data_IF_769479113454
#
_entry.id   IF_769479113454
#
_cell.length_a   1.000
_cell.length_b   1.000
_cell.length_c   1.000
_cell.angle_alpha   90.00
_cell.angle_beta   90.00
_cell.angle_gamma   90.00
#
_symmetry.space_group_name_H-M   'P 1'
#
loop_
_entity.id
_entity.type
_entity.pdbx_description
1 polymer ?
#
# COMPACT_ATOMS: atom_id res chain seq x y z
N UNK A 1 14.41 12.65 -2.66
CA UNK A 1 13.09 12.47 -1.93
C UNK A 1 13.87 13.13 -0.28
N UNK A 2 13.13 13.22 0.30
CA UNK A 2 13.40 14.37 1.13
C UNK A 2 12.64 13.39 2.37
N UNK A 3 13.80 13.00 3.28
CA UNK A 3 13.75 12.43 5.04
C UNK A 3 13.71 13.73 5.69
N UNK A 4 12.73 13.79 6.56
CA UNK A 4 12.30 14.80 8.07
C UNK A 4 12.82 14.25 9.36
N UNK A 5 13.71 14.97 10.34
CA UNK A 5 13.57 14.55 11.32
C UNK A 5 12.00 14.46 12.81
N UNK A 6 11.78 13.81 12.99
CA UNK A 6 10.53 13.38 13.76
C UNK A 6 9.45 14.31 13.48
N UNK A 7 9.09 14.14 12.28
CA UNK A 7 8.23 15.75 11.68
C UNK A 7 6.95 15.49 12.38
N UNK A 8 6.03 14.89 13.00
CA UNK A 8 4.81 15.33 13.54
C UNK A 8 5.07 15.75 15.11
N UNK A 9 6.34 15.43 15.79
CA UNK A 9 6.35 16.10 17.16
C UNK A 9 7.43 17.14 17.06
N UNK A 10 7.78 17.21 16.02
CA UNK A 10 8.92 18.88 16.26
C UNK A 10 7.97 19.94 14.64
N UNK A 11 7.07 19.77 14.82
CA UNK A 11 6.35 20.46 13.85
C UNK A 11 5.70 21.92 15.16
N UNK A 12 6.29 23.03 14.69
CA UNK A 12 6.20 24.25 15.35
C UNK A 12 4.79 24.71 15.75
N UNK A 13 4.43 24.47 16.99
CA UNK A 13 2.57 24.33 17.35
C UNK A 13 2.51 25.62 17.20
N UNK A 14 3.01 26.55 17.39
CA UNK A 14 1.99 28.23 17.61
C UNK A 14 2.13 28.46 16.09
N UNK A 15 2.34 28.07 15.41
CA UNK A 15 2.57 28.68 13.96
C UNK A 15 1.38 27.85 13.23
N UNK A 16 1.48 26.20 13.55
CA UNK A 16 0.48 25.40 13.14
C UNK A 16 -1.34 25.75 13.61
N UNK A 17 -1.04 26.20 15.02
CA UNK A 17 -2.18 26.92 16.02
C UNK A 17 -2.80 27.71 14.76
N UNK A 18 -2.09 29.34 14.65
CA UNK A 18 -2.16 30.10 13.65
C UNK A 18 -2.57 29.68 12.04
N UNK A 19 -1.74 28.95 11.45
CA UNK A 19 -2.00 28.50 10.38
C UNK A 19 -3.29 28.02 10.55
N UNK A 20 -4.01 27.36 11.15
CA UNK A 20 -5.05 26.42 10.91
C UNK A 20 -6.27 27.33 11.04
N UNK A 21 -6.21 28.98 11.89
CA UNK A 21 -7.24 29.66 12.30
C UNK A 21 -7.60 30.16 10.57
N UNK A 22 -6.97 30.49 9.73
CA UNK A 22 -6.67 30.67 8.64
C UNK A 22 -6.96 29.92 7.44
N UNK A 23 -6.27 28.97 7.73
CA UNK A 23 -6.56 27.51 6.39
C UNK A 23 -7.45 26.95 7.30
N UNK A 24 -8.31 26.38 7.62
CA UNK A 24 -8.91 25.63 8.64
C UNK A 24 -9.81 26.59 9.70
N UNK A 25 -10.68 27.24 9.12
CA UNK A 25 -11.19 28.24 10.67
C UNK A 25 -12.67 27.39 11.07
N UNK A 26 -13.38 26.59 10.33
CA UNK A 26 -13.93 25.90 10.96
C UNK A 26 -13.58 24.40 12.41
N UNK A 27 -12.60 24.31 12.11
CA UNK A 27 -11.89 23.81 13.13
C UNK A 27 -10.64 24.23 13.82
N UNK A 28 -10.81 24.95 13.70
CA UNK A 28 -9.45 26.50 14.48
C UNK A 28 -9.83 26.49 16.01
N UNK A 29 -11.44 26.47 16.49
CA UNK A 29 -11.31 26.69 17.78
C UNK A 29 -11.13 25.40 18.59
N UNK A 30 -11.39 24.40 17.82
CA UNK A 30 -11.37 22.79 18.64
C UNK A 30 -9.78 22.37 18.47
N UNK A 31 -8.92 22.79 17.61
CA UNK A 31 -7.88 22.37 17.56
C UNK A 31 -6.92 23.42 18.45
N UNK A 32 -7.33 25.03 18.33
CA UNK A 32 -6.95 25.84 19.80
C UNK A 32 -6.90 25.27 20.93
N UNK A 33 -8.41 24.80 21.14
CA UNK A 33 -8.33 23.89 22.89
C UNK A 33 -8.00 22.80 23.10
N UNK A 34 -7.59 21.73 22.05
CA UNK A 34 -6.79 20.37 22.40
C UNK A 34 -5.50 20.86 22.35
N UNK A 35 -4.63 21.86 21.39
CA UNK A 35 -3.38 22.05 21.23
C UNK A 35 -2.91 23.50 22.13
N UNK A 36 -3.50 24.21 22.52
CA UNK A 36 -2.94 25.56 22.99
C UNK A 36 -2.16 25.69 24.46
N UNK A 37 -2.41 24.56 25.08
CA UNK A 37 -1.49 24.05 26.51
C UNK A 37 -0.18 23.13 26.14
N UNK A 38 -0.20 22.79 26.89
CA UNK A 38 1.02 21.30 26.54
C UNK A 38 0.50 20.05 27.40
N UNK A 39 0.19 19.26 26.59
CA UNK A 39 -0.14 17.78 27.36
C UNK A 39 0.36 16.92 28.35
N UNK A 40 0.06 16.66 29.30
CA UNK A 40 0.85 16.06 29.94
C UNK A 40 1.30 14.16 29.69
N UNK A 41 2.21 14.21 28.69
CA UNK A 41 2.60 12.50 28.49
C UNK A 41 3.14 11.79 29.70
N UNK A 42 1.89 10.81 30.08
CA UNK A 42 2.26 9.76 31.74
C UNK A 42 3.20 8.64 31.22
N UNK A 43 4.23 8.41 31.91
CA UNK A 43 5.21 7.25 31.84
C UNK A 43 4.13 6.28 33.08
N UNK A 44 4.21 5.09 32.90
CA UNK A 44 4.05 4.04 33.81
C UNK A 44 5.38 4.39 34.66
N UNK A 45 4.66 4.52 36.15
CA UNK A 45 5.36 4.38 37.36
C UNK A 45 6.52 5.35 37.58
N UNK A 46 5.90 6.73 36.56
CA UNK A 46 6.52 7.70 37.00
C UNK A 46 6.15 8.91 37.75
N UNK A 47 6.53 9.47 38.61
CA UNK A 47 5.77 10.69 39.49
C UNK A 47 5.74 12.29 38.93
N UNK A 48 6.79 12.24 37.70
CA UNK A 48 7.03 13.11 36.77
C UNK A 48 5.78 13.39 35.61
N UNK A 49 5.46 14.41 35.69
CA UNK A 49 5.17 14.32 33.71
C UNK A 49 5.99 14.63 33.18
N UNK A 50 6.00 14.50 31.55
CA UNK A 50 6.45 15.09 30.56
C UNK A 50 5.59 15.76 29.48
N UNK A 51 6.11 16.88 29.53
CA UNK A 51 4.78 17.94 28.98
C UNK A 51 5.28 18.13 27.27
N UNK A 52 4.34 17.72 26.48
CA UNK A 52 4.24 17.72 25.03
C UNK A 52 4.43 19.24 24.38
N UNK A 53 5.32 19.88 24.34
CA UNK A 53 5.23 21.60 23.82
C UNK A 53 5.65 21.89 22.25
N UNK A 54 5.60 20.92 21.55
CA UNK A 54 5.75 20.99 20.43
C UNK A 54 5.05 20.06 19.49
N UNK A 55 4.84 20.06 18.22
CA UNK A 55 4.52 19.16 17.42
C UNK A 55 2.73 18.69 17.33
N UNK A 56 2.23 18.15 17.16
CA UNK A 56 1.20 16.79 17.35
C UNK A 56 0.87 15.63 17.68
N UNK A 57 0.38 15.38 18.40
CA UNK A 57 0.24 13.80 18.66
C UNK A 57 0.04 12.88 17.82
N UNK A 58 0.80 11.57 18.02
CA UNK A 58 0.75 10.48 16.90
C UNK A 58 -0.48 9.96 17.94
N UNK A 59 -1.68 9.65 16.97
CA UNK A 59 -2.70 8.54 17.36
C UNK A 59 -3.76 9.57 17.96
N UNK A 60 -3.74 10.38 17.76
CA UNK A 60 -5.03 11.71 17.69
C UNK A 60 -5.38 11.52 16.71
N UNK A 61 -6.29 11.22 16.03
CA UNK A 61 -7.49 11.46 14.92
C UNK A 61 -7.51 12.68 14.16
N UNK A 62 -7.30 13.68 14.54
CA UNK A 62 -6.69 14.63 13.75
C UNK A 62 -5.42 15.37 13.77
N UNK A 63 -4.60 14.59 14.19
CA UNK A 63 -3.14 14.95 14.17
C UNK A 63 -2.54 15.16 12.28
N UNK A 64 -3.13 14.35 11.21
CA UNK A 64 -3.31 14.17 10.40
C UNK A 64 -2.75 15.54 9.47
N UNK A 65 -4.38 16.05 10.01
CA UNK A 65 -4.85 17.12 9.44
C UNK A 65 -4.27 18.52 10.23
N UNK A 66 -3.59 18.34 11.35
CA UNK A 66 -3.35 19.33 11.92
C UNK A 66 -1.58 19.76 10.70
N UNK A 67 -1.28 18.37 10.93
CA UNK A 67 0.19 18.15 10.53
C UNK A 67 0.20 18.74 8.93
N UNK A 68 -0.78 18.50 7.81
CA UNK A 68 -1.50 18.89 6.68
C UNK A 68 -0.95 20.40 6.47
N UNK A 69 -2.17 21.11 7.52
CA UNK A 69 -2.66 22.26 7.52
C UNK A 69 -1.58 23.32 8.16
N UNK A 70 -0.42 22.59 8.89
CA UNK A 70 0.86 23.09 9.16
C UNK A 70 1.83 23.28 7.90
N UNK A 71 2.23 22.36 7.39
CA UNK A 71 3.36 22.02 6.26
C UNK A 71 2.25 23.10 4.93
N UNK A 72 1.52 23.26 4.64
CA UNK A 72 0.80 23.85 3.59
C UNK A 72 2.00 25.21 3.36
N UNK A 73 1.85 26.09 4.38
CA UNK A 73 2.89 27.22 4.26
C UNK A 73 3.98 27.25 3.94
N UNK A 74 4.71 25.93 4.04
CA UNK A 74 6.41 26.13 3.84
C UNK A 74 6.58 25.59 2.44
N UNK A 75 5.36 24.41 2.04
CA UNK A 75 5.51 23.92 0.75
C UNK A 75 4.88 25.00 -0.04
N UNK A 76 4.14 26.45 0.28
CA UNK A 76 3.68 27.59 -0.57
C UNK A 76 5.48 28.63 -0.60
N UNK A 77 5.82 28.65 0.14
CA UNK A 77 6.58 29.48 0.42
C UNK A 77 7.81 29.22 -0.22
N UNK A 78 8.42 27.70 0.05
CA UNK A 78 9.37 27.04 -0.82
C UNK A 78 9.28 27.10 -2.39
N UNK A 79 8.00 27.08 -2.95
CA UNK A 79 7.58 26.93 -4.26
C UNK A 79 8.07 25.36 -5.14
N UNK A 80 7.74 25.00 -5.77
CA UNK A 80 8.04 24.43 -6.75
C UNK A 80 9.91 24.38 -7.31
N UNK A 81 10.03 23.21 -7.77
CA UNK A 81 11.58 23.37 -8.78
C UNK A 81 11.28 24.31 -10.29
N UNK A 82 12.10 24.64 -10.87
CA UNK A 82 11.67 25.68 -11.89
C UNK A 82 11.38 24.65 -13.21
N UNK A 83 12.56 23.67 -13.39
CA UNK A 83 12.06 22.65 -14.66
C UNK A 83 11.22 21.29 -14.21
N UNK A 84 10.42 21.75 -12.94
CA UNK A 84 9.91 20.31 -12.38
C UNK A 84 8.60 20.15 -11.47
N UNK A 85 8.73 19.42 -10.46
CA UNK A 85 7.20 19.57 -9.99
C UNK A 85 7.72 18.72 -8.50
N UNK A 86 7.26 19.09 -7.17
CA UNK A 86 7.39 18.36 -6.27
C UNK A 86 5.94 18.09 -5.35
N UNK A 87 6.05 16.57 -4.92
CA UNK A 87 4.85 16.22 -4.45
C UNK A 87 5.20 15.83 -2.59
N UNK A 88 4.35 16.04 -2.10
CA UNK A 88 4.32 15.81 -0.50
C UNK A 88 3.27 14.56 -0.54
N UNK A 89 3.37 13.65 0.58
CA UNK A 89 2.66 12.57 1.01
C UNK A 89 3.20 12.38 2.82
N UNK A 90 2.04 13.58 3.53
CA UNK A 90 2.38 13.27 5.15
C UNK A 90 3.64 14.00 5.38
N UNK A 91 5.05 13.86 5.29
CA UNK A 91 6.13 14.58 6.03
C UNK A 91 7.67 14.12 5.03
N UNK A 92 6.94 12.75 4.08
CA UNK A 92 7.68 12.81 2.82
C UNK A 92 7.69 14.01 1.68
N UNK A 93 8.65 14.42 1.09
CA UNK A 93 8.70 15.46 0.23
C UNK A 93 9.74 14.64 -0.83
N UNK A 94 9.05 15.11 -2.01
CA UNK A 94 9.92 14.38 -3.38
C UNK A 94 9.86 15.50 -4.21
N UNK A 95 10.96 15.45 -5.27
CA UNK A 95 10.69 16.83 -6.08
C UNK A 95 11.64 15.83 -7.34
N UNK A 96 11.27 16.77 -8.62
CA UNK A 96 11.27 15.81 -9.62
C UNK A 96 12.13 16.92 -10.62
N UNK A 97 12.73 17.36 -11.36
CA UNK A 97 13.37 18.23 -12.00
C UNK A 97 15.08 17.96 -12.48
N UNK A 98 15.77 19.26 -12.73
CA UNK A 98 17.20 19.18 -13.33
C UNK A 98 17.42 19.51 -11.96
N UNK A 99 19.34 18.45 -11.81
CA UNK A 99 19.87 18.89 -10.76
C UNK A 99 20.37 20.17 -10.49
N UNK A 100 20.01 20.76 -11.12
CA UNK A 100 20.48 22.47 -10.15
C UNK A 100 19.43 23.24 -10.03
N UNK A 101 18.22 22.44 -10.47
CA UNK A 101 16.82 23.21 -10.00
C UNK A 101 16.75 22.60 -8.65
N UNK A 102 16.71 20.81 -8.84
CA UNK A 102 16.83 20.25 -7.49
C UNK A 102 17.44 20.71 -6.38
N UNK A 103 18.66 21.04 -6.05
CA UNK A 103 19.84 21.71 -5.25
C UNK A 103 19.18 22.70 -5.00
N UNK A 104 18.66 23.79 -5.93
CA UNK A 104 17.87 25.38 -5.36
C UNK A 104 16.75 24.84 -4.52
N UNK A 105 16.02 24.26 -5.06
CA UNK A 105 14.80 23.84 -4.24
C UNK A 105 15.12 23.13 -2.93
N UNK A 106 16.15 22.50 -2.66
CA UNK A 106 16.78 21.45 -1.19
C UNK A 106 16.96 22.21 -0.48
N UNK A 107 17.59 23.27 -1.16
CA UNK A 107 18.41 24.75 0.13
C UNK A 107 17.49 25.47 0.35
N UNK A 108 16.54 25.85 -0.35
CA UNK A 108 15.03 26.51 0.04
C UNK A 108 14.49 25.89 1.03
N UNK A 109 14.59 24.54 1.09
CA UNK A 109 13.30 23.86 2.19
C UNK A 109 14.75 23.38 3.60
N UNK A 110 15.71 23.46 3.03
CA UNK A 110 17.04 23.54 4.52
C UNK A 110 16.76 24.70 4.85
N UNK A 111 16.59 25.54 4.00
CA UNK A 111 16.64 26.99 5.27
C UNK A 111 15.69 27.17 5.95
N UNK A 112 14.51 27.40 4.81
CA UNK A 112 13.22 27.56 5.37
C UNK A 112 12.64 26.63 6.67
N UNK A 113 12.77 25.43 6.02
CA UNK A 113 12.18 24.19 6.86
C UNK A 113 11.73 24.35 8.57
N UNK A 114 12.91 24.34 9.13
CA UNK A 114 13.04 24.55 10.26
C UNK A 114 12.44 25.46 10.51
N UNK A 115 11.87 26.72 10.36
CA UNK A 115 10.88 27.68 11.17
C UNK A 115 9.63 27.19 11.40
N UNK A 116 8.82 26.37 10.59
CA UNK A 116 8.07 25.60 10.06
C UNK A 116 7.97 24.09 11.84
N UNK A 117 9.18 23.78 12.32
CA UNK A 117 9.08 22.63 12.18
C UNK A 117 9.65 21.33 11.46
N UNK A 118 9.86 21.50 10.38
CA UNK A 118 10.20 20.62 9.17
C UNK A 118 11.75 20.51 9.38
N UNK A 119 12.44 19.36 9.31
CA UNK A 119 13.59 19.71 9.75
C UNK A 119 14.43 18.13 8.90
N UNK A 120 14.61 18.58 7.27
CA UNK A 120 15.23 18.23 6.60
C UNK A 120 16.48 16.86 7.30
N UNK A 121 16.81 15.43 6.90
CA UNK A 121 17.85 15.39 7.18
C UNK A 121 18.85 14.77 5.98
N UNK A 122 19.66 15.75 5.78
CA UNK A 122 20.24 15.19 3.85
C UNK A 122 20.97 14.30 3.86
N UNK A 123 21.27 13.74 5.28
CA UNK A 123 22.10 12.52 4.61
C UNK A 123 21.27 10.86 4.99
N UNK A 124 20.05 11.28 5.01
CA UNK A 124 19.16 10.32 4.78
C UNK A 124 18.25 10.63 3.40
N UNK A 125 18.43 11.69 3.17
CA UNK A 125 17.64 12.09 1.30
C UNK A 125 18.47 11.38 0.86
N UNK A 126 17.79 10.87 -0.21
CA UNK A 126 17.81 10.21 -1.79
C UNK A 126 18.05 10.89 -2.74
N UNK A 127 18.63 10.77 -3.57
CA UNK A 127 18.80 11.13 -4.98
C UNK A 127 18.83 10.48 -6.10
N UNK A 128 17.65 10.10 -6.73
CA UNK A 128 17.41 9.45 -7.63
C UNK A 128 17.84 9.25 -9.21
N UNK A 129 18.66 9.15 -9.85
CA UNK A 129 19.54 9.77 -11.03
C UNK A 129 19.22 8.58 -12.54
N UNK A 130 19.27 9.17 -13.29
CA UNK A 130 20.09 8.23 -14.69
C UNK A 130 21.22 8.16 -14.43
N UNK A 131 21.91 7.00 -14.64
CA UNK A 131 23.56 6.69 -14.32
C UNK A 131 24.03 7.31 -15.14
N UNK A 132 23.68 8.02 -16.13
CA UNK A 132 24.86 9.19 -16.77
C UNK A 132 25.15 10.45 -16.23
N UNK A 133 24.52 10.38 -15.24
CA UNK A 133 24.45 11.75 -14.34
C UNK A 133 24.40 11.54 -12.68
N UNK A 134 25.37 10.38 -12.47
CA UNK A 134 26.22 10.17 -11.05
C UNK A 134 27.08 10.84 -10.97
N UNK A 135 27.93 10.91 -11.41
CA UNK A 135 28.97 11.35 -11.11
C UNK A 135 28.93 13.15 -10.78
N UNK A 136 27.85 13.49 -11.73
CA UNK A 136 27.72 15.17 -11.96
C UNK A 136 26.77 15.17 -10.13
N UNK A 137 26.15 14.19 -9.80
CA UNK A 137 24.86 14.65 -9.00
C UNK A 137 25.90 14.23 -7.33
N UNK A 138 26.65 13.29 -7.78
CA UNK A 138 27.81 13.31 -6.28
C UNK A 138 28.79 14.18 -6.37
N UNK A 139 28.88 15.10 -7.52
CA UNK A 139 29.83 16.04 -6.84
C UNK A 139 29.18 17.41 -6.50
N UNK A 140 27.83 17.51 -6.88
CA UNK A 140 26.57 18.65 -6.74
C UNK A 140 26.11 18.78 -5.12
N UNK A 141 25.95 17.12 -5.11
CA UNK A 141 25.73 17.11 -3.81
C UNK A 141 26.45 16.68 -2.24
N UNK A 142 27.86 16.42 -3.07
CA UNK A 142 28.68 15.75 -2.02
C UNK A 142 28.65 16.68 -0.80
N UNK A 143 28.62 18.35 -0.46
CA UNK A 143 28.41 19.05 0.73
C UNK A 143 27.11 18.69 1.83
N UNK A 144 26.11 18.32 1.00
CA UNK A 144 25.10 17.54 2.10
C UNK A 144 25.33 16.33 2.53
N UNK A 145 25.99 15.57 1.69
CA UNK A 145 25.70 14.19 1.84
C UNK A 145 24.70 13.40 1.83
N UNK A 146 23.82 14.06 0.53
CA UNK A 146 23.11 13.10 0.01
C UNK A 146 22.96 11.79 -0.29
N UNK A 147 22.17 10.85 -0.27
CA UNK A 147 22.92 9.67 -1.15
C UNK A 147 22.55 9.65 -2.89
N UNK A 148 23.65 9.27 -3.54
CA UNK A 148 23.23 9.47 -5.19
C UNK A 148 23.07 8.08 -5.51
N UNK A 149 21.92 7.45 -6.03
CA UNK A 149 21.53 6.34 -6.71
C UNK A 149 20.75 6.65 -7.71
N UNK A 150 20.60 4.72 -8.39
CA UNK A 150 19.95 5.12 -9.99
C UNK A 150 18.17 4.12 -9.95
N UNK A 151 18.32 3.75 -8.56
CA UNK A 151 17.05 3.45 -8.24
C UNK A 151 16.36 3.57 -6.58
N UNK A 152 15.55 3.60 -6.18
CA UNK A 152 14.83 4.12 -4.68
C UNK A 152 13.11 3.14 -4.10
N UNK A 153 13.50 2.98 -3.26
CA UNK A 153 12.25 2.44 -2.85
C UNK A 153 11.29 4.07 -2.68
N UNK A 154 9.72 4.12 -3.06
CA UNK A 154 9.34 5.06 -2.79
C UNK A 154 7.81 4.72 -2.17
N UNK A 155 7.26 4.96 -1.05
CA UNK A 155 5.87 4.84 -1.13
C UNK A 155 5.12 3.60 -1.52
N UNK A 156 6.43 2.53 -0.89
CA UNK A 156 5.60 1.31 -0.89
C UNK A 156 6.23 0.54 -2.42
N UNK A 157 6.89 1.49 -3.32
CA UNK A 157 7.08 1.52 -4.83
C UNK A 157 8.35 1.48 -5.00
N UNK A 158 8.62 1.49 -6.41
CA UNK A 158 10.30 2.09 -6.75
C UNK A 158 10.00 2.83 -8.06
N UNK A 159 11.11 3.58 -8.23
CA UNK A 159 11.55 4.34 -9.07
C UNK A 159 12.92 4.36 -9.51
N UNK A 160 13.43 4.60 -10.24
CA UNK A 160 14.74 5.04 -11.40
C UNK A 160 14.78 3.56 -12.64
N UNK A 161 16.28 3.09 -12.29
CA UNK A 161 16.36 2.01 -13.34
C UNK A 161 15.43 0.91 -13.47
N UNK A 162 15.73 -0.10 -14.41
CA UNK A 162 14.98 -1.19 -14.60
C UNK A 162 15.45 -2.28 -13.80
N UNK A 163 16.38 -2.18 -13.86
CA UNK A 163 17.20 -3.58 -13.42
C UNK A 163 17.03 -3.24 -11.13
N UNK A 164 16.83 -2.27 -11.20
CA UNK A 164 16.88 -2.06 -9.56
C UNK A 164 14.98 -2.18 -9.14
N UNK A 165 14.14 -1.47 -10.41
CA UNK A 165 12.89 -1.92 -10.26
C UNK A 165 12.72 -3.46 -9.92
N UNK A 166 13.42 -4.49 -11.05
CA UNK A 166 13.72 -5.73 -10.88
C UNK A 166 14.20 -6.19 -9.50
N UNK A 167 15.34 -5.95 -9.47
CA UNK A 167 15.93 -6.40 -7.93
C UNK A 167 14.93 -6.13 -6.71
N UNK A 168 14.50 -4.59 -6.55
CA UNK A 168 13.39 -4.91 -5.38
C UNK A 168 12.29 -5.93 -5.61
N UNK A 169 11.75 -5.52 -7.07
CA UNK A 169 10.69 -6.66 -6.95
C UNK A 169 11.01 -8.52 -6.68
N UNK A 170 11.85 -8.29 -6.67
CA UNK A 170 12.69 -10.16 -6.35
C UNK A 170 12.97 -10.20 -4.98
N UNK A 171 13.16 -8.99 -4.60
CA UNK A 171 13.38 -8.96 -3.05
C UNK A 171 12.53 -9.29 -2.31
N UNK A 172 11.52 -8.53 -2.58
CA UNK A 172 9.70 -8.66 -1.96
C UNK A 172 9.22 -9.77 -1.99
N UNK A 173 9.47 -10.42 -3.47
CA UNK A 173 9.06 -11.77 -4.03
C UNK A 173 9.78 -12.92 -2.93
N UNK A 174 11.01 -12.57 -2.70
CA UNK A 174 11.90 -14.10 -1.97
C UNK A 174 11.11 -13.73 -0.19
N UNK A 175 10.94 -12.17 0.11
CA UNK A 175 10.01 -12.74 1.31
C UNK A 175 9.05 -13.66 1.33
N UNK A 176 7.92 -12.57 0.59
CA UNK A 176 6.98 -13.30 0.64
C UNK A 176 6.98 -14.92 0.19
N UNK A 177 8.33 -15.74 -0.26
CA UNK A 177 8.35 -16.87 -0.31
C UNK A 177 8.33 -17.47 0.66
N UNK A 178 9.65 -16.99 1.58
CA UNK A 178 9.74 -17.12 3.18
C UNK A 178 8.57 -17.06 3.97
N UNK A 179 7.83 -16.22 3.97
CA UNK A 179 6.70 -16.53 4.91
C UNK A 179 5.64 -17.50 4.30
N UNK A 180 5.32 -17.64 3.20
CA UNK A 180 4.45 -18.86 2.61
C UNK A 180 5.10 -19.54 2.66
N UNK A 181 6.32 -20.17 3.42
CA UNK A 181 7.05 -21.62 3.66
C UNK A 181 6.38 -21.33 5.06
N UNK A 182 6.58 -20.63 5.84
CA UNK A 182 5.87 -20.73 7.19
C UNK A 182 4.56 -20.86 7.50
N UNK A 183 3.89 -20.46 6.35
CA UNK A 183 2.28 -20.43 6.48
C UNK A 183 1.92 -21.95 6.12
N UNK A 184 2.94 -22.66 5.21
CA UNK A 184 2.48 -24.01 4.46
C UNK A 184 2.69 -25.06 6.13
N UNK A 185 3.69 -24.58 7.04
CA UNK A 185 4.03 -25.22 8.15
C UNK A 185 2.96 -25.15 9.20
N UNK A 186 2.48 -23.84 9.42
CA UNK A 186 0.95 -23.64 10.18
C UNK A 186 0.07 -24.45 9.49
N UNK A 187 -0.37 -24.64 8.07
CA UNK A 187 -1.38 -25.17 7.37
C UNK A 187 -1.56 -26.77 7.65
N UNK A 188 -0.47 -27.25 7.74
CA UNK A 188 -0.31 -29.03 8.10
C UNK A 188 -1.96 -28.94 9.34
N UNK A 189 -1.39 -28.25 10.85
CA UNK A 189 -1.99 -28.22 11.99
C UNK A 189 -3.15 -27.30 12.13
N UNK A 190 -2.98 -25.84 11.17
CA UNK A 190 -3.95 -25.33 11.30
C UNK A 190 -4.27 -24.50 10.04
N UNK A 191 -5.07 -25.46 9.21
CA UNK A 191 -5.25 -24.68 7.57
C UNK A 191 -5.92 -23.66 7.82
N UNK A 192 -7.10 -23.38 8.46
CA UNK A 192 -8.08 -22.33 8.35
C UNK A 192 -7.14 -20.88 8.84
N UNK A 193 -6.69 -21.28 9.76
CA UNK A 193 -5.88 -19.59 10.17
C UNK A 193 -4.66 -19.42 9.42
N UNK A 194 -4.17 -20.19 8.45
CA UNK A 194 -2.78 -20.69 7.37
C UNK A 194 -3.49 -19.75 6.22
N UNK A 195 -4.82 -19.86 5.58
CA UNK A 195 -6.00 -19.41 4.63
C UNK A 195 -6.23 -18.09 4.95
N UNK A 196 -6.28 -18.01 6.35
CA UNK A 196 -7.10 -16.50 6.52
C UNK A 196 -5.60 -15.19 6.66
N UNK A 197 -5.29 -16.04 7.15
CA UNK A 197 -3.49 -15.17 7.33
C UNK A 197 -3.19 -14.62 5.69
N UNK A 198 -3.13 -15.97 4.90
CA UNK A 198 -2.96 -15.89 3.16
C UNK A 198 -3.44 -14.71 2.57
N UNK A 199 -4.96 -15.04 2.73
CA UNK A 199 -5.94 -14.50 1.93
C UNK A 199 -6.61 -12.06 2.81
N UNK A 200 -6.00 -12.34 3.75
CA UNK A 200 -6.37 -11.05 4.86
C UNK A 200 -5.15 -10.56 4.29
N UNK A 201 -3.66 -10.92 4.68
CA UNK A 201 -2.55 -9.95 4.66
C UNK A 201 -1.51 -10.01 3.67
N UNK A 202 -1.03 -12.07 3.50
CA UNK A 202 -0.22 -11.71 2.62
C UNK A 202 -0.14 -11.45 1.12
N UNK A 203 -1.69 -12.16 0.48
CA UNK A 203 -2.08 -11.63 -0.66
C UNK A 203 -2.14 -9.99 -1.13
N UNK A 204 -2.38 -8.75 0.24
CA UNK A 204 -2.64 -7.72 0.08
C UNK A 204 -1.47 -6.93 -0.07
N UNK A 205 -0.44 -7.82 0.38
CA UNK A 205 0.95 -7.01 0.31
C UNK A 205 1.50 -6.70 -1.23
N UNK A 206 1.40 -7.97 -2.14
CA UNK A 206 2.05 -7.99 -3.31
C UNK A 206 0.92 -7.25 -4.05
N UNK A 207 -0.69 -7.17 -4.06
CA UNK A 207 -1.58 -6.45 -4.72
C UNK A 207 -1.15 -4.95 -4.54
N UNK A 208 -0.63 -4.52 -3.06
CA UNK A 208 -0.13 -3.28 -2.92
C UNK A 208 0.93 -2.69 -4.31
N UNK A 209 1.91 -3.88 -4.17
CA UNK A 209 2.90 -3.49 -4.85
C UNK A 209 2.43 -3.54 -6.36
N UNK A 210 2.05 -4.26 -6.41
CA UNK A 210 1.52 -4.55 -8.06
C UNK A 210 0.66 -3.11 -8.45
N UNK A 211 -0.19 -2.76 -7.64
CA UNK A 211 -0.39 -1.48 -7.73
C UNK A 211 -0.08 -0.36 -8.79
N UNK A 212 1.40 -0.27 -7.70
CA UNK A 212 2.42 0.96 -7.65
C UNK A 212 3.95 1.07 -8.81
N UNK A 213 3.57 -0.35 -9.13
CA UNK A 213 4.77 -1.14 -9.82
C UNK A 213 4.26 -1.64 -11.20
N UNK A 214 4.92 -1.07 -12.51
CA UNK A 214 4.29 -2.03 -13.77
C UNK A 214 5.56 -2.92 -13.91
N UNK A 215 4.84 -3.56 -15.33
CA UNK A 215 6.02 -4.42 -15.70
C UNK A 215 6.79 -5.54 -15.12
N UNK A 216 5.84 -5.62 -13.59
CA UNK A 216 6.09 -6.97 -12.65
C UNK A 216 5.76 -7.89 -12.88
N UNK A 217 4.48 -8.23 -13.86
CA UNK A 217 3.80 -9.89 -13.48
C UNK A 217 5.38 -11.17 -13.73
N UNK A 218 5.99 -11.07 -15.04
CA UNK A 218 6.60 -11.96 -14.81
C UNK A 218 7.53 -12.75 -13.63
N UNK A 219 7.94 -11.66 -12.70
CA UNK A 219 8.68 -11.56 -11.18
C UNK A 219 7.86 -12.78 -10.26
N UNK A 220 6.20 -12.41 -10.46
CA UNK A 220 5.76 -13.31 -9.83
C UNK A 220 5.82 -14.93 -9.62
N UNK A 221 6.32 -15.59 -10.53
CA UNK A 221 6.66 -17.09 -11.07
C UNK A 221 6.78 -17.53 -9.52
N UNK A 222 8.12 -17.34 -8.56
CA UNK A 222 8.06 -18.44 -7.25
C UNK A 222 7.50 -18.11 -6.34
N UNK A 223 6.10 -17.11 -6.18
CA UNK A 223 5.24 -17.05 -5.45
C UNK A 223 3.85 -18.10 -6.00
N UNK A 224 3.79 -17.76 -6.94
CA UNK A 224 2.65 -18.83 -7.91
C UNK A 224 3.33 -20.47 -7.97
N UNK A 225 3.92 -20.49 -8.41
CA UNK A 225 4.95 -22.42 -7.86
C UNK A 225 4.46 -22.58 -6.37
N UNK A 226 5.04 -21.51 -5.45
CA UNK A 226 5.05 -22.04 -3.50
C UNK A 226 3.42 -22.37 -3.66
N UNK A 227 2.49 -21.37 -4.08
CA UNK A 227 1.02 -21.48 -3.63
C UNK A 227 0.74 -22.77 -4.36
N UNK A 228 0.86 -22.88 -5.63
CA UNK A 228 0.34 -24.05 -6.72
C UNK A 228 0.83 -25.43 -6.03
N UNK A 229 2.39 -25.48 -5.63
CA UNK A 229 3.08 -27.11 -5.79
C UNK A 229 2.85 -27.24 -3.66
N UNK A 230 2.49 -26.51 -3.37
CA UNK A 230 2.91 -26.71 -1.87
C UNK A 230 1.43 -25.96 -0.69
N UNK A 231 1.48 -24.56 -1.14
CA UNK A 231 0.21 -23.98 0.06
C UNK A 231 -0.97 -24.90 -0.25
N UNK A 232 -1.28 -24.84 -1.89
CA UNK A 232 -2.45 -25.00 -1.88
C UNK A 232 -2.65 -26.89 -1.20
N UNK A 233 -1.60 -27.76 -1.91
CA UNK A 233 -2.22 -29.20 -1.41
C UNK A 233 -1.71 -29.23 0.13
N UNK A 234 -1.05 -28.46 0.90
CA UNK A 234 -0.96 -28.51 2.37
C UNK A 234 -2.39 -28.30 3.19
N UNK A 235 -3.00 -27.01 2.65
CA UNK A 235 -4.73 -26.60 2.84
C UNK A 235 -5.33 -27.72 2.56
N UNK A 236 -5.77 -28.26 1.53
CA UNK A 236 -6.55 -29.42 1.19
C UNK A 236 -6.19 -30.80 2.08
N UNK A 237 -5.00 -31.16 1.91
CA UNK A 237 -4.31 -32.37 2.55
C UNK A 237 -4.09 -33.49 1.39
N UNK A 238 -4.18 -33.20 -0.10
CA UNK A 238 -4.21 -33.75 -1.24
C UNK A 238 -3.47 -33.22 -2.29
N UNK A 239 -4.00 -33.45 -3.36
CA UNK A 239 -2.68 -32.76 -4.89
C UNK A 239 -3.78 -32.07 -5.11
N UNK A 240 -3.39 -31.08 -6.08
CA UNK A 240 -4.10 -30.11 -6.59
C UNK A 240 -4.05 -29.93 -8.30
N UNK A 241 -5.23 -29.92 -9.12
CA UNK A 241 -4.97 -30.15 -10.36
C UNK A 241 -4.57 -28.58 -11.64
N UNK A 242 -4.56 -28.56 -12.40
CA UNK A 242 -4.03 -27.04 -13.01
C UNK A 242 -5.72 -26.25 -13.13
N UNK A 243 -6.69 -27.49 -13.02
CA UNK A 243 -8.23 -26.79 -13.23
C UNK A 243 -8.64 -26.68 -11.84
N UNK A 244 -8.46 -26.84 -10.89
CA UNK A 244 -8.61 -26.86 -9.33
C UNK A 244 -7.60 -25.51 -9.09
N UNK A 245 -6.49 -25.62 -9.23
CA UNK A 245 -5.93 -23.90 -8.99
C UNK A 245 -6.37 -22.95 -9.46
N UNK A 246 -6.91 -22.59 -11.27
CA UNK A 246 -7.56 -21.87 -11.78
C UNK A 246 -9.24 -21.95 -10.93
N UNK A 247 -9.58 -22.69 -10.60
CA UNK A 247 -10.59 -22.42 -9.98
C UNK A 247 -11.09 -21.51 -8.68
N UNK A 248 -9.38 -22.00 -8.14
CA UNK A 248 -9.53 -21.42 -6.49
C UNK A 248 -8.65 -20.11 -6.73
N UNK A 249 -8.33 -19.68 -7.46
CA UNK A 249 -8.68 -18.31 -7.95
C UNK A 249 -9.56 -17.45 -8.03
N UNK A 250 -10.84 -17.84 -8.13
CA UNK A 250 -12.06 -17.50 -8.23
C UNK A 250 -12.59 -16.63 -6.99
N UNK A 251 -12.81 -15.55 -6.74
CA UNK A 251 -13.94 -15.19 -5.71
C UNK A 251 -14.77 -16.04 -4.53
N UNK A 252 -15.11 -16.50 -3.84
CA UNK A 252 -15.79 -17.21 -2.98
C UNK A 252 -16.88 -17.50 -3.36
N UNK A 253 -17.72 -16.40 -4.01
CA UNK A 253 -19.36 -16.35 -4.23
C UNK A 253 -19.36 -16.79 -5.94
N UNK A 254 -18.13 -17.60 -6.57
CA UNK A 254 -18.06 -18.22 -7.87
C UNK A 254 -17.43 -19.59 -7.42
N UNK A 255 -17.67 -19.70 -5.99
CA UNK A 255 -16.78 -21.40 -5.71
C UNK A 255 -15.87 -21.32 -5.49
N UNK A 256 -14.88 -20.38 -5.95
CA UNK A 256 -13.54 -20.39 -5.27
C UNK A 256 -13.09 -20.35 -4.08
N UNK A 257 -11.75 -19.73 -3.85
CA UNK A 257 -10.96 -19.56 -2.48
C UNK A 257 -10.53 -18.31 -2.46
N UNK A 258 -10.60 -17.43 -3.42
CA UNK A 258 -9.92 -15.76 -3.67
C UNK A 258 -8.69 -15.94 -3.47
N UNK A 259 -7.68 -16.88 -4.05
CA UNK A 259 -6.14 -17.49 -4.07
C UNK A 259 -5.94 -17.19 -5.51
N UNK A 260 -5.63 -15.31 -5.48
CA UNK A 260 -5.53 -14.87 -6.90
C UNK A 260 -4.13 -16.00 -7.49
N UNK A 261 -3.85 -15.36 -8.94
CA UNK A 261 -3.01 -16.13 -9.22
C UNK A 261 -1.50 -14.61 -9.67
N UNK A 262 -0.63 -14.60 -8.69
CA UNK A 262 -0.07 -13.35 -8.82
C UNK A 262 0.73 -13.03 -10.02
N UNK A 263 1.22 -14.00 -10.71
CA UNK A 263 1.51 -13.22 -12.34
C UNK A 263 0.00 -12.70 -13.16
N UNK A 264 -0.91 -13.33 -13.42
CA UNK A 264 -1.99 -12.89 -14.23
C UNK A 264 -2.93 -11.45 -13.43
N UNK A 265 -2.72 -11.20 -11.92
CA UNK A 265 -3.22 -9.93 -11.61
C UNK A 265 -2.55 -8.27 -11.67
N UNK A 266 -1.09 -8.61 -11.73
CA UNK A 266 0.00 -7.83 -11.53
C UNK A 266 -0.50 -6.41 -12.71
N UNK A 267 -0.37 -6.72 -14.13
CA UNK A 267 -1.02 -5.60 -14.87
C UNK A 267 -2.11 -4.93 -14.82
N UNK A 268 -3.20 -5.82 -14.66
CA UNK A 268 -4.75 -5.09 -14.31
C UNK A 268 -4.62 -4.53 -12.98
N UNK A 269 -4.02 -4.78 -12.06
CA UNK A 269 -4.09 -4.09 -10.82
C UNK A 269 -3.03 -2.86 -11.00
N UNK A 270 -1.71 -2.42 -11.46
CA UNK A 270 -1.27 -1.37 -11.99
C UNK A 270 -2.15 -0.68 -12.91
N UNK A 271 -2.98 -1.18 -13.99
CA UNK A 271 -3.88 -0.35 -15.12
C UNK A 271 -5.27 0.42 -14.45
N UNK A 272 -5.29 -0.67 -13.85
CA UNK A 272 -6.67 -0.40 -12.65
C UNK A 272 -6.38 1.27 -11.56
N UNK A 273 -5.52 0.89 -11.06
CA UNK A 273 -4.97 2.02 -9.97
C UNK A 273 -4.45 3.17 -10.69
N UNK A 274 -3.91 3.07 -11.75
CA UNK A 274 -3.63 4.15 -12.67
C UNK A 274 -5.15 5.38 -13.41
N UNK A 275 -5.99 4.81 -13.59
CA UNK A 275 -7.22 4.92 -14.50
C UNK A 275 -8.13 5.51 -12.90
N UNK A 276 -7.89 4.42 -11.74
CA UNK A 276 -8.28 5.36 -10.66
C UNK A 276 -7.77 6.82 -9.92
N UNK A 277 -6.52 6.90 -10.24
CA UNK A 277 -5.72 7.93 -9.61
C UNK A 277 -5.81 9.00 -10.86
N UNK A 278 -6.10 8.84 -12.04
CA UNK A 278 -5.91 10.04 -12.93
C UNK A 278 -5.92 11.13 -12.43
N UNK A 279 -7.03 11.44 -12.02
CA UNK A 279 -7.88 13.29 -11.64
C UNK A 279 -6.49 13.26 -10.83
N UNK A 280 -5.62 13.05 -9.82
CA UNK A 280 -5.08 13.39 -8.41
C UNK A 280 -4.43 13.33 -9.14
N UNK A 281 -3.31 12.71 -9.88
CA UNK A 281 -2.21 12.94 -10.75
C UNK A 281 -2.22 14.04 -11.48
N UNK A 282 -3.49 14.19 -12.50
CA UNK A 282 -3.21 15.19 -13.56
C UNK A 282 -2.97 16.48 -12.63
N UNK A 283 -4.02 16.72 -11.43
CA UNK A 283 -3.98 18.52 -10.53
C UNK A 283 -2.33 18.19 -10.23
N UNK A 284 -1.78 16.87 -9.64
CA UNK A 284 -0.36 16.86 -8.97
C UNK A 284 0.50 17.73 -10.37
N UNK A 285 0.43 17.51 -11.49
CA UNK A 285 1.18 18.01 -12.60
C UNK A 285 1.09 19.17 -12.76
N UNK A 286 0.02 19.80 -12.99
CA UNK A 286 -0.48 20.99 -13.43
C UNK A 286 -1.04 21.62 -12.38
N UNK A 287 -0.10 21.51 -11.40
CA UNK A 287 -0.80 22.42 -10.13
C UNK A 287 -2.05 23.34 -10.09
N UNK A 288 -3.17 22.06 -10.47
CA UNK A 288 -4.67 22.58 -10.67
C UNK A 288 -4.80 22.00 -9.07
N UNK A 289 -6.41 23.19 -8.23
CA UNK A 289 -7.11 22.18 -7.81
C UNK A 289 -7.80 21.67 -7.79
N UNK A 290 -7.64 19.69 -7.22
CA UNK A 290 -9.14 18.76 -7.53
C UNK A 290 -10.24 19.26 -6.36
N UNK A 291 -10.98 19.15 -7.86
CA UNK A 291 -12.22 19.25 -7.20
C UNK A 291 -12.60 17.76 -6.19
N UNK A 292 -12.83 17.84 -5.21
CA UNK A 292 -13.28 16.59 -4.70
C UNK A 292 -14.38 15.68 -4.73
N UNK A 293 -15.57 16.75 -5.35
CA UNK A 293 -17.10 16.18 -5.73
C UNK A 293 -16.77 15.61 -7.06
N UNK A 294 -16.05 16.24 -7.82
CA UNK A 294 -16.26 15.80 -9.25
C UNK A 294 -15.08 14.90 -9.66
N UNK A 295 -14.23 14.44 -8.50
CA UNK A 295 -12.72 13.65 -8.32
C UNK A 295 -13.97 12.42 -7.69
N UNK A 296 -14.79 12.58 -6.72
CA UNK A 296 -15.48 11.21 -6.04
C UNK A 296 -16.65 10.82 -7.42
N UNK A 297 -16.91 11.63 -8.23
CA UNK A 297 -18.14 11.19 -9.24
C UNK A 297 -17.46 10.18 -10.33
N UNK A 298 -15.86 11.42 -10.66
CA UNK A 298 -15.12 10.24 -11.60
C UNK A 298 -14.96 8.78 -11.01
N UNK A 299 -14.79 8.80 -9.51
CA UNK A 299 -13.80 7.15 -8.94
C UNK A 299 -14.81 6.97 -8.83
N UNK A 300 -16.21 7.05 -8.43
CA UNK A 300 -17.73 5.86 -8.33
C UNK A 300 -17.78 5.18 -9.91
N UNK A 301 -17.67 6.00 -11.01
CA UNK A 301 -17.97 5.95 -12.57
C UNK A 301 -16.57 4.77 -12.73
N UNK A 302 -15.63 4.68 -12.48
CA UNK A 302 -14.41 4.03 -12.83
C UNK A 302 -14.34 3.36 -12.13
N UNK A 303 -14.53 3.11 -10.33
CA UNK A 303 -15.04 1.95 -9.84
C UNK A 303 -15.84 0.77 -10.54
N UNK A 304 -17.40 1.38 -10.74
CA UNK A 304 -18.34 0.72 -11.63
C UNK A 304 -17.76 -0.29 -12.54
N UNK A 305 -16.79 0.90 -13.49
CA UNK A 305 -16.29 -0.09 -14.98
C UNK A 305 -15.57 -0.95 -14.75
N UNK A 306 -14.86 -0.54 -13.59
CA UNK A 306 -13.64 -1.55 -13.16
C UNK A 306 -14.23 -2.91 -12.72
N UNK A 307 -15.13 -2.78 -11.82
CA UNK A 307 -16.35 -3.89 -10.97
C UNK A 307 -16.70 -5.18 -12.34
N UNK A 308 -17.31 -4.23 -13.49
CA UNK A 308 -18.19 -4.55 -14.40
C UNK A 308 -17.17 -5.64 -14.98
N UNK A 309 -15.94 -4.94 -15.77
CA UNK A 309 -15.19 -5.59 -16.30
C UNK A 309 -14.83 -7.45 -15.24
N UNK A 310 -14.42 -6.99 -14.74
CA UNK A 310 -13.68 -7.82 -13.44
C UNK A 310 -15.30 -8.94 -13.44
N UNK A 311 -15.98 -8.26 -13.06
CA UNK A 311 -17.56 -9.79 -13.10
C UNK A 311 -17.26 -10.33 -13.97
N UNK A 312 -16.89 -10.29 -15.72
CA UNK A 312 -17.17 -10.25 -16.96
C UNK A 312 -16.02 -11.88 -16.82
N UNK A 313 -15.18 -11.17 -16.93
CA UNK A 313 -13.62 -11.81 -16.90
C UNK A 313 -13.65 -12.84 -15.61
N UNK A 314 -14.27 -12.95 -14.95
CA UNK A 314 -14.92 -14.29 -13.66
C UNK A 314 -15.76 -15.13 -14.16
N UNK A 315 -16.48 -14.26 -15.00
CA UNK A 315 -17.59 -15.34 -15.50
C UNK A 315 -17.13 -15.92 -16.70
N UNK A 316 -16.20 -15.20 -17.95
CA UNK A 316 -15.85 -15.85 -18.48
C UNK A 316 -14.66 -17.05 -18.24
N UNK A 317 -13.75 -16.82 -16.97
CA UNK A 317 -13.23 -17.73 -16.49
C UNK A 317 -13.69 -18.95 -15.79
N UNK A 318 -14.84 -18.49 -15.02
CA UNK A 318 -15.61 -19.95 -14.79
C UNK A 318 -16.29 -20.62 -15.92
N UNK A 319 -16.57 -19.86 -16.70
CA UNK A 319 -17.03 -21.04 -18.23
C UNK A 319 -16.12 -21.71 -18.98
N UNK A 320 -15.08 -21.31 -18.67
CA UNK A 320 -13.92 -22.04 -19.34
C UNK A 320 -13.49 -23.03 -18.41
N UNK A 321 -13.11 -22.73 -17.06
CA UNK A 321 -13.36 -24.03 -15.92
C UNK A 321 -14.65 -24.80 -16.17
N UNK A 322 -15.57 -24.40 -16.38
CA UNK A 322 -16.62 -25.42 -16.35
C UNK A 322 -16.64 -26.80 -17.67
N UNK A 323 -15.53 -26.05 -18.47
CA UNK A 323 -15.57 -27.32 -19.75
C UNK A 323 -14.79 -27.79 -19.82
N UNK A 324 -13.93 -27.89 -18.65
CA UNK A 324 -12.62 -28.56 -18.51
C UNK A 324 -12.38 -29.36 -17.33
N UNK A 325 -13.62 -29.63 -16.73
CA UNK A 325 -14.02 -30.44 -15.19
C UNK A 325 -14.64 -31.73 -15.49
N UNK A 326 -14.90 -32.42 -14.58
CA UNK A 326 -16.08 -33.46 -14.95
C UNK A 326 -17.50 -33.20 -14.62
N UNK A 327 -18.83 -33.82 -14.53
CA UNK A 327 -19.78 -33.75 -14.69
C UNK A 327 -20.04 -33.68 -12.68
N UNK A 328 -19.34 -34.06 -11.97
CA UNK A 328 -19.94 -34.40 -10.78
C UNK A 328 -18.48 -33.22 -10.27
N UNK A 329 -17.80 -33.10 -10.41
CA UNK A 329 -17.13 -31.70 -9.93
C UNK A 329 -17.55 -30.61 -10.29
N UNK A 330 -18.23 -30.41 -11.68
CA UNK A 330 -19.08 -29.00 -11.89
C UNK A 330 -20.73 -29.04 -11.55
N UNK A 331 -21.06 -29.96 -11.05
CA UNK A 331 -22.45 -29.79 -10.05
C UNK A 331 -22.06 -29.45 -8.63
N UNK A 332 -20.78 -30.06 -7.90
CA UNK A 332 -20.67 -29.70 -6.77
C UNK A 332 -20.18 -28.18 -6.91
N UNK A 333 -19.36 -27.78 -7.92
CA UNK A 333 -18.72 -26.25 -7.73
C UNK A 333 -20.12 -25.23 -8.49
N UNK A 334 -20.85 -25.78 -9.38
CA UNK A 334 -22.28 -24.86 -9.24
C UNK A 334 -23.13 -25.06 -8.17
N UNK A 335 -23.52 -25.75 -7.00
CA UNK A 335 -23.88 -26.17 -5.73
C UNK A 335 -23.01 -24.95 -4.76
N UNK A 336 -21.90 -25.31 -4.75
CA UNK A 336 -21.04 -24.17 -4.05
C UNK A 336 -21.31 -22.76 -4.17
N UNK A 337 -21.37 -22.11 -5.49
CA UNK A 337 -21.96 -21.26 -5.92
C UNK A 337 -23.50 -20.91 -5.76
N UNK A 338 -24.36 -21.49 -6.16
CA UNK A 338 -25.81 -21.12 -6.39
C UNK A 338 -26.43 -21.09 -5.01
N UNK A 339 -25.95 -21.90 -4.08
CA UNK A 339 -26.32 -22.16 -2.73
C UNK A 339 -25.26 -21.55 -1.46
N UNK A 340 -24.04 -20.86 -1.81
CA UNK A 340 -23.57 -19.61 -1.39
C UNK A 340 -22.66 -20.35 -0.24
N UNK A 341 -22.44 -22.03 -0.32
CA UNK A 341 -21.99 -22.64 0.45
C UNK A 341 -21.09 -22.51 0.83
N UNK A 342 -20.00 -21.46 0.39
CA UNK A 342 -18.29 -20.93 0.51
C UNK A 342 -18.40 -19.48 1.38
N UNK A 343 -19.51 -19.08 2.13
CA UNK A 343 -19.06 -18.00 2.57
C UNK A 343 -18.28 -17.95 4.61
N UNK A 344 -18.63 -18.67 4.96
CA UNK A 344 -17.83 -19.54 5.67
C UNK A 344 -16.05 -19.10 5.43
N UNK A 345 -15.68 -19.01 4.40
CA UNK A 345 -13.90 -18.52 4.17
C UNK A 345 -14.02 -17.15 4.29
N UNK A 346 -15.42 -16.54 4.46
CA UNK A 346 -14.95 -14.90 4.88
C UNK A 346 -14.74 -14.65 6.03
N UNK A 347 -14.92 -15.58 6.89
CA UNK A 347 -15.23 -15.37 8.50
C UNK A 347 -13.59 -15.21 9.07
N UNK A 348 -13.57 -14.48 9.92
CA UNK A 348 -12.36 -14.69 10.69
C UNK A 348 -12.43 -16.12 12.10
N UNK A 349 -11.44 -16.57 12.02
CA UNK A 349 -11.27 -17.90 12.78
C UNK A 349 -10.87 -17.27 14.49
N UNK A 350 -12.03 -16.99 15.29
CA UNK A 350 -11.71 -16.53 16.58
C UNK A 350 -12.11 -17.41 17.53
N UNK A 351 -11.61 -17.99 18.47
CA UNK A 351 -11.52 -19.27 18.94
C UNK A 351 -13.26 -18.57 20.17
N UNK A 352 -13.21 -17.70 20.57
CA UNK A 352 -13.92 -16.72 21.49
C UNK A 352 -15.00 -16.67 20.51
N UNK A 353 -15.84 -16.68 19.82
CA UNK A 353 -17.09 -16.83 18.69
C UNK A 353 -17.30 -18.49 18.18
N UNK A 354 -16.36 -19.56 18.46
CA UNK A 354 -16.13 -20.63 17.97
C UNK A 354 -16.53 -20.66 16.62
N UNK A 355 -15.52 -19.84 15.51
CA UNK A 355 -15.47 -19.78 14.17
C UNK A 355 -14.57 -20.19 13.83
N UNK A 356 -13.16 -21.08 14.57
CA UNK A 356 -12.55 -21.59 14.58
C UNK A 356 -12.49 -22.98 14.19
N UNK A 357 -12.08 -24.06 13.24
CA UNK A 357 -12.45 -25.21 12.88
C UNK A 357 -11.56 -25.97 12.99
N UNK A 358 -11.63 -26.75 12.96
CA UNK A 358 -10.47 -27.68 13.13
C UNK A 358 -9.81 -28.50 12.34
N UNK A 359 -8.47 -28.84 11.72
CA UNK A 359 -7.97 -29.35 10.22
C UNK A 359 -8.73 -30.01 9.85
N UNK A 360 -9.77 -31.13 10.05
CA UNK A 360 -10.43 -32.35 9.40
C UNK A 360 -11.34 -31.21 8.84
N UNK A 361 -12.26 -30.57 9.94
CA UNK A 361 -13.55 -29.70 9.80
C UNK A 361 -13.05 -28.98 9.02
N UNK A 362 -12.43 -28.12 8.61
CA UNK A 362 -11.93 -27.41 7.43
C UNK A 362 -12.06 -27.80 6.20
N UNK A 363 -10.71 -29.18 6.07
CA UNK A 363 -10.19 -30.19 4.96
C UNK A 363 -11.73 -30.76 4.33
N UNK A 364 -12.51 -31.33 5.58
CA UNK A 364 -14.26 -31.95 5.11
C UNK A 364 -14.98 -30.59 4.24
N UNK A 365 -14.40 -29.77 4.96
CA UNK A 365 -15.87 -28.82 4.44
C UNK A 365 -15.68 -27.95 2.71
N UNK A 366 -14.28 -27.85 3.01
CA UNK A 366 -13.31 -27.53 1.61
C UNK A 366 -14.35 -28.58 0.24
N UNK A 367 -13.12 -30.38 0.60
CA UNK A 367 -14.01 -31.12 0.12
C UNK A 367 -15.54 -31.19 -0.26
N UNK A 368 -16.78 -31.15 0.35
CA UNK A 368 -17.92 -31.33 -0.02
C UNK A 368 -18.51 -29.89 -0.92
N UNK A 369 -17.27 -28.96 -1.13
CA UNK A 369 -17.89 -27.97 -2.83
C UNK A 369 -17.40 -28.63 -4.15
N UNK A 370 -16.88 -29.91 -3.89
CA UNK A 370 -16.30 -30.58 -5.10
C UNK A 370 -14.92 -30.44 -5.60
N UNK A 371 -14.08 -30.41 -4.42
CA UNK A 371 -12.60 -30.66 -4.31
C UNK A 371 -11.91 -31.77 -3.77
#
# INVERSE_FOLDING_TARGET
MIDASNAFNSINRQAALWNTRILWPNCSLFIFNTYRGWAPLVVKDSKEFLYSKEGVTQGDPLSMFIYAVATVPLIDHIGHPNTGRDVWYADDASACASLDDLLSWFSRLLSAGPSFGYHPEPRKCVLVVNSNYVSSACDLFKSYGVDVTTSHRLLGGVIGSEIGSVDYVKDCVSEWVKILERLIVIAETQPQLSYSAYTRSIQSQWTYLQRVTPNCSELFGPVETIIKEKLLPTLFGCEISDSERTLFSLPTRMGGLNILQPPTTADKNYSNSRKLTTPIVNALKENGQLDMDEFIEYHDAAIKEITKTKDADMLELFNDISARIDQQQYRAVCRAKDEKMSSWLTINPVAKHHFDLTAQEFRDALAIRGY
#
